data_IF_177659726641
#
_entry.id   IF_177659726641
#
_cell.length_a   1.000
_cell.length_b   1.000
_cell.length_c   1.000
_cell.angle_alpha   90.00
_cell.angle_beta   90.00
_cell.angle_gamma   90.00
#
_symmetry.space_group_name_H-M   'P 1'
#
loop_
_entity.id
_entity.type
_entity.pdbx_description
1 polymer ?
#
# COMPACT_ATOMS: atom_id res chain seq x y z
N UNK A 1 -8.72 -8.31 -25.15
CA UNK A 1 -8.03 -8.34 -23.71
C UNK A 1 -8.34 -9.40 -22.84
N UNK A 2 -7.37 -10.75 -22.71
CA UNK A 2 -7.67 -11.85 -21.82
C UNK A 2 -7.20 -11.00 -20.65
N UNK A 3 -8.67 -11.31 -18.99
CA UNK A 3 -7.72 -11.69 -17.94
C UNK A 3 -6.57 -12.33 -17.78
N UNK A 4 -5.32 -11.88 -16.99
CA UNK A 4 -4.39 -12.39 -16.66
C UNK A 4 -3.20 -12.01 -17.59
N UNK A 5 -3.75 -11.01 -18.91
CA UNK A 5 -2.71 -10.47 -19.41
C UNK A 5 -1.99 -9.34 -19.12
N UNK A 6 -2.75 -9.18 -17.93
CA UNK A 6 -2.13 -7.32 -17.26
C UNK A 6 -1.37 -8.16 -16.49
N UNK A 7 -1.75 -8.73 -15.24
CA UNK A 7 -1.70 -9.49 -13.76
C UNK A 7 -1.82 -10.88 -13.15
N UNK A 8 -2.04 -11.66 -12.47
CA UNK A 8 -2.00 -13.04 -11.86
C UNK A 8 -3.33 -12.51 -11.30
N UNK A 9 -3.89 -11.21 -10.65
CA UNK A 9 -4.83 -10.45 -9.77
C UNK A 9 -5.84 -9.98 -10.47
N UNK A 10 -5.33 -10.09 -11.84
CA UNK A 10 -6.64 -9.58 -13.20
C UNK A 10 -7.37 -10.74 -13.67
N UNK A 11 -6.22 -11.86 -13.68
CA UNK A 11 -7.39 -12.93 -13.95
C UNK A 11 -8.21 -13.67 -12.98
N UNK A 12 -8.51 -12.37 -11.65
CA UNK A 12 -9.03 -13.15 -10.33
C UNK A 12 -10.58 -12.65 -9.66
N UNK A 13 -11.31 -10.96 -10.83
CA UNK A 13 -11.44 -10.73 -11.09
C UNK A 13 -12.56 -11.06 -12.44
N UNK A 14 -13.68 -10.25 -12.57
CA UNK A 14 -14.58 -10.01 -13.71
C UNK A 14 -13.76 -9.74 -14.50
N UNK A 15 -14.35 -9.35 -15.78
CA UNK A 15 -14.53 -8.47 -16.95
C UNK A 15 -14.33 -7.17 -16.54
N UNK A 16 -12.83 -6.94 -16.71
CA UNK A 16 -13.24 -5.14 -16.27
C UNK A 16 -14.39 -4.35 -16.93
N UNK A 17 -15.37 -4.19 -16.61
CA UNK A 17 -15.98 -2.67 -17.34
C UNK A 17 -15.54 -1.64 -17.02
N UNK A 18 -14.64 -0.99 -18.19
CA UNK A 18 -13.64 0.55 -17.47
C UNK A 18 -14.99 1.52 -17.30
N UNK A 19 -14.42 2.58 -16.88
CA UNK A 19 -15.22 3.82 -16.63
C UNK A 19 -15.19 4.86 -18.35
N UNK A 20 -16.00 5.53 -18.19
CA UNK A 20 -16.02 6.31 -19.64
C UNK A 20 -14.74 7.22 -19.79
N UNK A 21 -13.90 7.40 -20.97
CA UNK A 21 -13.08 8.41 -21.14
C UNK A 21 -13.44 9.62 -21.05
N UNK A 22 -12.71 10.74 -20.93
CA UNK A 22 -12.52 12.33 -21.21
C UNK A 22 -13.27 12.78 -22.68
N UNK A 23 -14.54 13.16 -22.51
CA UNK A 23 -14.55 13.35 -24.47
C UNK A 23 -14.48 14.76 -24.50
N UNK A 24 -14.46 15.92 -23.70
CA UNK A 24 -14.87 16.95 -23.68
C UNK A 24 -13.68 18.30 -22.47
N UNK A 25 -13.94 18.74 -22.87
CA UNK A 25 -13.17 20.16 -21.74
C UNK A 25 -14.18 20.49 -20.51
N UNK A 26 -13.56 19.65 -19.17
CA UNK A 26 -13.97 20.21 -18.31
C UNK A 26 -13.29 21.63 -17.26
N UNK A 27 -14.12 21.89 -16.56
CA UNK A 27 -13.36 22.42 -15.41
C UNK A 27 -13.46 21.98 -14.04
N UNK A 28 -12.20 22.15 -13.65
CA UNK A 28 -12.59 21.14 -12.09
C UNK A 28 -11.40 21.73 -10.83
N UNK A 29 -11.59 21.70 -9.49
CA UNK A 29 -10.80 22.07 -8.53
C UNK A 29 -9.51 21.72 -8.34
N UNK A 30 -9.88 20.24 -8.67
CA UNK A 30 -8.38 19.15 -8.69
C UNK A 30 -8.81 18.18 -9.80
N UNK A 31 -7.18 17.91 -10.28
CA UNK A 31 -7.18 17.22 -11.04
C UNK A 31 -5.99 16.42 -10.82
N UNK A 32 -6.32 14.80 -10.57
CA UNK A 32 -5.46 13.59 -10.08
C UNK A 32 -4.59 13.07 -11.53
N UNK A 33 -3.41 13.03 -11.89
CA UNK A 33 -3.43 12.14 -12.73
C UNK A 33 -2.83 10.90 -12.01
N UNK A 34 -3.45 9.46 -13.40
CA UNK A 34 -3.36 8.46 -12.55
C UNK A 34 -4.06 7.74 -11.25
N UNK A 35 -4.65 6.29 -12.04
CA UNK A 35 -5.98 5.51 -11.00
C UNK A 35 -4.99 4.70 -10.11
N UNK A 36 -3.78 4.81 -9.90
CA UNK A 36 -3.36 3.67 -9.03
C UNK A 36 -3.56 4.41 -7.70
N UNK A 37 -2.83 3.35 -6.64
CA UNK A 37 -3.43 3.58 -5.00
C UNK A 37 -3.46 4.56 -4.38
N UNK A 38 -1.93 5.42 -5.39
CA UNK A 38 -1.97 6.90 -4.52
C UNK A 38 -2.65 7.79 -4.84
N UNK A 39 -3.42 7.81 -6.38
CA UNK A 39 -4.30 8.99 -6.90
C UNK A 39 -5.60 8.50 -5.92
N UNK A 40 -6.20 7.23 -6.20
CA UNK A 40 -7.17 6.79 -5.56
C UNK A 40 -7.47 6.79 -4.31
N UNK A 41 -6.44 6.32 -3.47
CA UNK A 41 -6.40 7.27 -1.58
C UNK A 41 -6.52 9.01 -1.99
N UNK A 42 -5.68 9.37 -2.15
CA UNK A 42 -5.51 10.99 -2.73
C UNK A 42 -7.27 11.19 -3.09
N UNK A 43 -7.47 10.82 -3.52
CA UNK A 43 -9.09 11.63 -4.22
C UNK A 43 -10.07 10.83 -3.01
N UNK A 44 -9.64 9.79 -2.39
CA UNK A 44 -10.64 9.20 -1.35
C UNK A 44 -10.60 10.57 -0.01
N UNK A 45 -9.50 11.01 0.26
CA UNK A 45 -9.34 11.54 1.25
C UNK A 45 -9.59 13.01 1.27
N UNK A 46 -9.22 13.30 0.17
CA UNK A 46 -9.36 14.95 0.01
C UNK A 46 -11.10 14.98 -0.48
N UNK A 47 -11.95 14.46 -0.66
CA UNK A 47 -13.31 14.47 -1.36
C UNK A 47 -13.75 14.97 0.47
N UNK A 48 -13.24 14.29 2.09
CA UNK A 48 -13.42 14.48 3.00
C UNK A 48 -12.51 15.42 3.68
N UNK A 49 -11.92 16.13 3.30
CA UNK A 49 -11.11 17.17 3.35
C UNK A 49 -11.64 18.49 2.84
N UNK A 50 -12.11 18.35 1.68
CA UNK A 50 -12.77 19.46 0.69
C UNK A 50 -14.18 18.89 0.12
N UNK A 51 -14.80 19.07 1.07
CA UNK A 51 -16.27 18.18 0.29
C UNK A 51 -16.96 19.02 -0.69
N UNK A 52 -16.47 20.21 -1.01
CA UNK A 52 -17.22 21.22 -1.89
C UNK A 52 -16.30 21.31 -3.27
N UNK A 53 -15.28 20.59 -2.90
CA UNK A 53 -14.20 20.73 -4.18
C UNK A 53 -14.63 19.77 -5.45
N UNK A 54 -14.50 20.18 -6.57
CA UNK A 54 -14.65 19.50 -8.17
C UNK A 54 -13.45 18.61 -8.18
N UNK A 55 -14.05 17.03 -8.03
CA UNK A 55 -11.79 16.72 -7.56
C UNK A 55 -12.29 15.13 -9.33
N UNK A 56 -11.87 15.19 -10.18
CA UNK A 56 -11.56 14.46 -10.97
C UNK A 56 -10.08 13.44 -11.02
N UNK A 57 -9.81 12.21 -11.32
CA UNK A 57 -9.07 11.13 -11.57
C UNK A 57 -9.16 11.04 -13.19
N UNK A 58 -8.15 11.27 -13.72
CA UNK A 58 -7.43 10.68 -15.04
C UNK A 58 -6.58 9.60 -14.96
N UNK A 59 -7.21 8.78 -15.64
CA UNK A 59 -6.11 7.60 -16.21
C UNK A 59 -5.92 6.61 -17.51
N UNK A 60 -4.75 6.54 -17.47
CA UNK A 60 -4.53 6.07 -18.92
C UNK A 60 -5.49 5.01 -19.59
N UNK A 61 -5.32 3.71 -18.91
CA UNK A 61 -5.90 3.04 -18.97
C UNK A 61 -6.90 2.55 -18.43
N UNK A 62 -7.36 1.40 -16.90
CA UNK A 62 -7.88 1.69 -16.23
C UNK A 62 -7.44 1.58 -14.82
N UNK A 63 -8.00 2.17 -13.76
CA UNK A 63 -7.75 1.89 -12.13
C UNK A 63 -7.14 0.35 -11.91
N UNK A 64 -5.87 0.52 -11.53
CA UNK A 64 -5.10 -1.00 -10.90
C UNK A 64 -4.41 -1.49 -12.33
N UNK A 65 -4.31 -0.73 -13.13
CA UNK A 65 -3.74 -1.53 -14.44
C UNK A 65 -2.00 -1.19 -14.22
N UNK A 66 -1.66 -0.50 -13.49
CA UNK A 66 -0.05 -0.21 -13.36
C UNK A 66 0.58 -0.99 -11.97
N UNK A 67 1.34 -0.89 -11.48
CA UNK A 67 1.79 -1.38 -10.22
C UNK A 67 1.04 -1.76 -8.98
N UNK A 68 0.43 -0.74 -9.02
CA UNK A 68 -1.16 -1.25 -7.92
C UNK A 68 -2.53 -2.06 -7.77
N UNK A 69 -2.41 -2.91 -9.47
CA UNK A 69 -2.63 -4.10 -9.43
C UNK A 69 -1.92 -5.79 -9.44
N UNK A 70 -0.69 -5.36 -9.94
CA UNK A 70 -0.02 -6.29 -10.16
C UNK A 70 1.47 -6.65 -8.91
N UNK A 71 1.07 -6.29 -7.80
CA UNK A 71 2.14 -6.01 -6.36
C UNK A 71 1.92 -7.19 -5.92
N UNK A 72 3.01 -7.79 -5.10
CA UNK A 72 2.84 -9.12 -4.28
C UNK A 72 1.26 -9.35 -3.49
N UNK A 73 0.44 -8.21 -3.06
CA UNK A 73 -0.28 -8.60 -2.43
C UNK A 73 -0.04 -8.10 -0.77
N UNK A 74 0.54 -7.33 -0.34
CA UNK A 74 1.28 -6.99 0.75
C UNK A 74 0.85 -5.82 1.57
N UNK A 75 0.56 -6.16 2.45
CA UNK A 75 -0.19 -4.62 3.32
C UNK A 75 0.73 -4.69 4.53
N UNK A 76 1.76 -4.23 4.52
CA UNK A 76 3.11 -4.46 5.53
C UNK A 76 3.02 -3.10 6.08
N UNK A 77 3.56 -3.13 7.08
CA UNK A 77 3.62 -2.01 8.26
C UNK A 77 5.40 -2.00 8.53
N UNK A 78 5.75 -2.82 7.35
CA UNK A 78 7.61 -2.63 7.49
C UNK A 78 8.22 -1.68 6.86
N UNK A 79 8.73 -0.97 7.43
CA UNK A 79 9.07 0.68 6.76
C UNK A 79 10.63 0.29 5.65
N UNK A 80 10.57 0.19 4.05
CA UNK A 80 11.25 -0.34 3.37
C UNK A 80 12.55 0.90 3.26
N UNK A 81 13.86 0.40 2.83
CA UNK A 81 14.96 1.30 2.38
C UNK A 81 15.75 0.95 3.82
N UNK A 82 16.78 1.92 3.75
CA UNK A 82 17.75 2.43 4.88
C UNK A 82 17.40 3.17 5.67
N UNK A 83 16.88 2.70 7.67
CA UNK A 83 16.90 3.06 8.30
C UNK A 83 17.62 4.07 8.61
N UNK A 84 18.71 3.95 9.08
CA UNK A 84 19.73 4.48 9.30
C UNK A 84 19.94 5.81 8.32
N UNK A 85 19.60 5.66 7.24
CA UNK A 85 19.67 7.11 6.28
C UNK A 85 18.39 8.14 6.60
N UNK A 86 17.72 7.81 7.03
CA UNK A 86 16.37 7.99 7.73
C UNK A 86 16.49 8.94 8.61
N UNK A 87 17.35 8.60 9.82
CA UNK A 87 17.61 9.04 10.79
C UNK A 87 18.50 9.90 10.47
N UNK A 88 19.36 9.79 9.47
CA UNK A 88 20.68 10.91 9.37
C UNK A 88 19.78 12.20 8.59
N UNK A 89 18.86 11.77 8.07
CA UNK A 89 18.14 12.85 7.19
C UNK A 89 17.57 13.68 8.40
N UNK A 90 16.80 13.13 9.41
CA UNK A 90 16.24 13.98 10.42
C UNK A 90 17.34 14.72 11.27
N UNK A 91 18.23 14.52 11.57
CA UNK A 91 19.24 15.19 12.14
C UNK A 91 19.89 16.04 11.36
N UNK A 92 20.01 16.41 10.07
CA UNK A 92 20.39 17.07 8.89
C UNK A 92 19.38 18.02 9.52
N UNK A 93 18.13 17.65 10.10
CA UNK A 93 17.22 18.73 9.86
C UNK A 93 16.85 19.63 11.27
N UNK A 94 18.13 19.11 12.35
CA UNK A 94 17.77 19.42 13.65
C UNK A 94 16.74 18.40 14.41
N UNK A 95 16.31 17.20 13.99
CA UNK A 95 15.29 16.25 14.85
C UNK A 95 16.14 15.27 15.29
N UNK A 96 15.77 14.63 16.28
CA UNK A 96 16.10 13.34 16.74
C UNK A 96 15.76 12.21 15.75
N UNK A 97 17.01 11.35 15.29
CA UNK A 97 16.80 10.73 14.02
C UNK A 97 16.05 9.42 14.49
N UNK A 98 16.76 8.62 16.08
CA UNK A 98 15.83 7.73 17.08
C UNK A 98 14.18 8.11 16.83
N UNK A 99 13.84 9.07 17.06
CA UNK A 99 12.60 9.25 17.54
C UNK A 99 11.91 9.82 15.85
N UNK A 100 12.69 10.19 14.89
CA UNK A 100 11.79 10.30 13.73
C UNK A 100 11.76 8.83 12.83
N UNK A 101 12.49 7.94 13.24
CA UNK A 101 12.28 6.22 13.13
C UNK A 101 11.33 5.64 14.14
N UNK A 102 11.36 6.42 15.27
CA UNK A 102 9.73 5.65 15.95
C UNK A 102 8.61 6.11 15.74
N UNK A 103 8.28 6.98 14.98
CA UNK A 103 7.05 8.25 14.52
C UNK A 103 6.98 7.12 13.11
N UNK A 104 7.99 6.93 12.77
CA UNK A 104 7.64 6.57 10.77
C UNK A 104 7.33 4.87 11.07
N UNK A 105 7.67 4.14 11.98
CA UNK A 105 7.21 2.98 12.36
C UNK A 105 5.95 2.46 13.01
N UNK A 106 5.66 4.06 14.10
CA UNK A 106 3.91 3.66 14.07
C UNK A 106 2.93 4.37 13.27
N UNK A 107 3.44 5.29 12.30
CA UNK A 107 3.21 5.89 11.65
C UNK A 107 2.60 4.08 10.19
N UNK A 108 3.24 3.61 9.74
CA UNK A 108 2.94 2.53 8.99
C UNK A 108 2.51 1.41 9.49
N UNK A 109 2.29 0.90 10.82
CA UNK A 109 1.17 0.25 11.70
C UNK A 109 -0.14 0.67 11.16
N UNK A 110 -0.24 1.99 12.11
CA UNK A 110 -1.29 2.27 11.58
C UNK A 110 -2.38 2.50 10.07
N UNK A 111 -1.08 3.09 9.85
CA UNK A 111 -1.56 2.83 8.40
C UNK A 111 -2.02 1.58 7.39
N UNK A 112 -1.56 0.17 8.21
CA UNK A 112 -2.21 -0.82 7.50
C UNK A 112 -3.59 -1.53 8.27
N UNK A 113 -3.54 -0.40 9.59
CA UNK A 113 -4.95 -0.58 10.36
C UNK A 113 -6.06 0.10 9.60
N UNK A 114 -5.07 1.63 9.25
CA UNK A 114 -6.54 2.40 8.75
C UNK A 114 -7.02 2.02 7.36
N UNK A 115 -6.05 0.86 6.42
CA UNK A 115 -6.60 0.20 5.08
C UNK A 115 -7.29 -0.30 5.21
N UNK A 116 -7.23 -1.61 6.74
CA UNK A 116 -8.13 -2.50 6.74
C UNK A 116 -9.42 -2.02 7.63
N UNK A 117 -9.40 -1.10 7.96
CA UNK A 117 -10.90 0.07 8.55
C UNK A 117 -11.49 0.57 7.67
N UNK A 118 -10.60 1.10 6.24
CA UNK A 118 -11.71 1.54 5.22
C UNK A 118 -12.56 0.23 4.30
N UNK A 119 -11.11 -0.32 3.53
CA UNK A 119 -12.01 -1.82 3.54
C UNK A 119 -13.33 -2.58 4.07
N UNK A 120 -13.43 -2.63 5.11
CA UNK A 120 -14.54 -2.94 6.11
C UNK A 120 -15.75 -1.40 6.01
N UNK A 121 -14.96 -0.59 6.29
CA UNK A 121 -16.24 0.65 6.48
C UNK A 121 -16.92 0.83 4.51
N UNK A 122 -16.56 0.29 3.47
CA UNK A 122 -16.71 0.72 2.61
C UNK A 122 -17.07 -1.04 1.79
N UNK A 123 -17.09 -1.56 2.47
CA UNK A 123 -17.62 -2.68 1.91
C UNK A 123 -17.30 -3.38 0.83
N UNK A 124 -15.41 -3.61 1.22
CA UNK A 124 -14.45 -4.14 -0.23
C UNK A 124 -13.93 -5.08 -0.07
N UNK A 125 -14.64 -6.16 -0.95
CA UNK A 125 -14.58 -7.34 -1.30
C UNK A 125 -12.49 -7.58 -1.38
N UNK A 126 -12.02 -7.81 -0.94
CA UNK A 126 -10.59 -8.13 -1.67
C UNK A 126 -9.56 -9.20 -1.10
N UNK A 127 -10.37 -9.89 -0.30
CA UNK A 127 -9.58 -11.13 0.22
C UNK A 127 -8.71 -10.75 1.27
N UNK A 128 -9.25 -9.35 1.93
CA UNK A 128 -7.86 -8.95 2.83
C UNK A 128 -7.80 -10.22 4.41
N UNK A 129 -6.87 -10.43 4.70
CA UNK A 129 -6.66 -11.30 5.64
C UNK A 129 -5.83 -11.03 6.94
N UNK A 130 -5.61 -10.42 8.29
CA UNK A 130 -4.52 -10.15 9.02
C UNK A 130 -4.04 -11.35 9.22
N UNK A 131 -2.76 -11.48 9.09
CA UNK A 131 -2.11 -12.59 9.85
C UNK A 131 -0.99 -12.61 9.86
N UNK A 132 -0.25 -11.29 9.69
CA UNK A 132 1.24 -11.37 10.01
C UNK A 132 2.04 -11.67 9.04
N UNK A 133 3.45 -11.41 9.14
CA UNK A 133 4.52 -11.75 8.60
C UNK A 133 5.26 -12.72 9.23
N UNK A 134 5.93 -13.81 8.04
CA UNK A 134 7.32 -14.79 8.90
C UNK A 134 8.34 -14.64 7.82
N UNK A 135 9.54 -13.69 8.77
CA UNK A 135 11.13 -13.83 7.76
C UNK A 135 11.81 -15.04 8.69
N UNK A 136 11.75 -16.02 7.64
CA UNK A 136 12.59 -17.25 7.97
C UNK A 136 14.30 -17.42 7.89
N UNK A 137 14.89 -18.41 8.68
CA UNK A 137 16.07 -18.49 8.96
C UNK A 137 16.29 -19.90 8.27
N UNK A 138 17.00 -20.05 6.91
CA UNK A 138 17.16 -21.83 7.19
C UNK A 138 19.11 -22.08 7.45
N UNK A 139 19.80 -21.02 7.75
CA UNK A 139 20.69 -21.65 8.17
C UNK A 139 21.28 -20.65 8.92
N UNK A 140 22.55 -20.44 9.94
CA UNK A 140 22.98 -19.60 11.00
C UNK A 140 23.26 -18.37 10.73
N UNK A 141 23.94 -18.40 9.62
CA UNK A 141 24.32 -16.73 8.89
C UNK A 141 22.84 -15.84 9.13
N UNK A 142 21.79 -16.82 8.56
CA UNK A 142 20.39 -15.82 8.62
C UNK A 142 19.77 -15.55 9.91
N UNK A 143 20.37 -16.81 10.40
CA UNK A 143 19.38 -16.36 11.86
C UNK A 143 20.16 -15.11 12.63
N UNK A 144 21.73 -15.05 12.47
CA UNK A 144 21.90 -14.23 13.08
C UNK A 144 21.68 -12.86 12.77
N UNK A 145 21.13 -13.07 11.36
CA UNK A 145 21.02 -11.48 10.60
C UNK A 145 19.02 -11.04 11.38
N UNK A 146 18.41 -12.01 11.25
CA UNK A 146 17.20 -11.70 12.12
C UNK A 146 17.16 -11.67 13.68
N UNK A 147 18.30 -12.16 14.23
CA UNK A 147 17.86 -11.33 15.20
C UNK A 147 18.77 -9.75 15.67
N UNK A 148 19.77 -9.69 14.69
CA UNK A 148 19.86 -8.04 14.63
C UNK A 148 18.96 -7.00 13.97
N UNK A 149 17.81 -7.92 13.19
CA UNK A 149 16.62 -7.09 12.87
C UNK A 149 15.67 -6.84 13.77
N UNK A 150 15.32 -8.19 14.97
CA UNK A 150 15.03 -7.59 16.28
C UNK A 150 15.39 -6.93 16.91
N UNK A 151 16.40 -7.20 17.01
CA UNK A 151 17.02 -6.15 18.19
C UNK A 151 16.47 -4.58 17.69
N UNK A 152 16.99 -4.12 16.39
CA UNK A 152 16.77 -3.17 15.82
C UNK A 152 15.54 -2.92 16.03
N UNK A 153 14.47 -3.78 14.99
CA UNK A 153 13.21 -3.38 15.32
C UNK A 153 12.47 -2.84 16.41
N UNK A 154 13.06 -3.26 17.73
CA UNK A 154 12.91 -3.26 19.12
C UNK A 154 13.12 -1.54 19.31
N UNK A 155 14.10 -1.32 19.33
CA UNK A 155 14.68 -0.21 19.52
C UNK A 155 13.98 1.06 18.70
N UNK A 156 13.43 0.71 17.69
CA UNK A 156 12.64 2.10 16.92
C UNK A 156 11.10 1.33 17.78
N UNK A 157 10.45 1.20 18.28
CA UNK A 157 9.31 0.45 18.76
C UNK A 157 8.80 -0.34 18.32
N UNK A 158 9.32 -1.11 17.62
CA UNK A 158 8.43 -2.54 16.93
C UNK A 158 8.53 -3.52 17.97
N UNK A 159 7.57 -3.85 19.09
CA UNK A 159 7.76 -4.85 20.16
C UNK A 159 7.62 -5.91 19.98
N UNK A 160 5.53 -5.96 18.82
CA UNK A 160 5.54 -7.11 18.45
C UNK A 160 6.34 -8.31 17.66
N UNK A 161 7.70 -7.65 17.28
CA UNK A 161 8.51 -8.72 17.18
C UNK A 161 8.76 -9.77 17.95
N UNK A 162 8.53 -11.10 17.46
CA UNK A 162 9.08 -12.28 18.11
C UNK A 162 9.50 -13.25 17.16
N UNK A 163 10.48 -13.67 17.87
CA UNK A 163 11.57 -14.88 17.36
C UNK A 163 11.05 -16.02 18.01
N UNK A 164 11.48 -16.89 16.94
CA UNK A 164 10.21 -18.19 16.85
C UNK A 164 11.34 -19.54 16.58
N UNK A 165 11.49 -20.15 17.16
CA UNK A 165 12.54 -21.01 16.88
C UNK A 165 12.08 -21.94 16.16
N UNK A 166 12.76 -23.45 15.80
CA UNK A 166 12.00 -24.39 15.08
C UNK A 166 11.01 -24.74 15.51
N UNK A 167 10.72 -25.11 16.42
CA UNK A 167 9.69 -25.89 17.51
C UNK A 167 8.46 -25.26 16.86
N UNK A 168 8.49 -23.54 17.75
CA UNK A 168 7.39 -22.55 17.32
C UNK A 168 6.86 -22.63 16.57
N UNK A 169 8.01 -22.58 15.38
CA UNK A 169 7.76 -22.15 13.84
C UNK A 169 6.60 -23.12 13.01
N UNK A 170 7.28 -24.87 13.33
CA UNK A 170 6.58 -25.96 12.96
C UNK A 170 5.41 -25.57 13.17
N UNK A 171 4.82 -25.45 14.47
CA UNK A 171 3.54 -25.50 15.16
C UNK A 171 2.73 -24.22 14.23
N UNK A 172 3.20 -23.69 13.74
CA UNK A 172 2.27 -22.99 12.66
C UNK A 172 2.40 -22.84 11.46
N UNK A 173 3.67 -23.54 10.82
CA UNK A 173 3.89 -23.78 8.96
C UNK A 173 4.96 -24.40 8.81
N UNK A 174 5.15 -25.39 8.73
CA UNK A 174 6.32 -26.77 8.59
C UNK A 174 7.14 -26.00 7.33
N UNK A 175 8.15 -25.43 7.57
CA UNK A 175 9.05 -25.56 6.36
C UNK A 175 10.40 -25.88 6.52
N UNK A 176 10.66 -27.04 5.39
CA UNK A 176 11.83 -28.35 5.13
C UNK A 176 13.20 -27.26 5.60
N UNK A 177 13.89 -27.20 6.70
CA UNK A 177 15.31 -26.88 6.76
C UNK A 177 15.22 -25.30 7.44
N UNK A 178 13.89 -25.06 7.90
CA UNK A 178 13.82 -23.78 8.69
C UNK A 178 14.43 -24.22 10.28
N UNK A 179 15.34 -23.20 10.51
CA UNK A 179 15.83 -23.27 11.90
C UNK A 179 15.15 -22.16 12.84
N UNK A 180 14.98 -21.18 12.41
CA UNK A 180 14.48 -20.03 13.42
C UNK A 180 13.43 -18.63 12.59
N UNK A 181 11.90 -18.44 12.64
CA UNK A 181 11.76 -17.43 12.13
C UNK A 181 11.59 -16.10 12.73
N UNK A 182 11.55 -14.88 12.25
CA UNK A 182 10.65 -13.90 13.15
C UNK A 182 9.87 -13.51 12.51
N UNK A 183 8.75 -13.58 13.59
CA UNK A 183 7.07 -12.62 12.99
C UNK A 183 6.80 -11.90 13.46
N UNK A 184 5.90 -11.11 12.97
CA UNK A 184 5.30 -9.91 13.47
C UNK A 184 3.39 -9.99 12.78
N UNK A 185 2.77 -9.50 13.51
CA UNK A 185 1.24 -9.69 13.12
C UNK A 185 0.98 -8.43 12.03
N UNK A 186 1.64 -7.30 12.46
CA UNK A 186 1.58 -6.37 11.24
C UNK A 186 1.77 -6.44 9.95
N UNK A 187 0.73 -7.52 9.13
CA UNK A 187 0.51 -7.64 7.57
C UNK A 187 0.01 -7.92 7.71
N UNK A 188 -0.99 -8.15 6.56
CA UNK A 188 -2.45 -8.74 5.85
C UNK A 188 -1.76 -8.76 4.31
N UNK A 189 -2.39 -9.86 3.84
CA UNK A 189 -2.84 -10.34 2.43
C UNK A 189 -3.89 -9.51 1.90
N UNK A 190 -3.72 -8.98 0.67
CA UNK A 190 -4.97 -8.61 -0.17
C UNK A 190 -4.66 -8.90 -1.33
N UNK A 191 -5.67 -8.96 -2.29
CA UNK A 191 -6.07 -8.80 -3.43
C UNK A 191 -5.49 -7.61 -3.99
N UNK A 192 -4.73 -7.19 -4.60
CA UNK A 192 -4.16 -5.65 -4.75
C UNK A 192 -5.08 -5.23 -6.41
N UNK A 193 -5.65 -5.81 -6.86
CA UNK A 193 -6.71 -5.92 -7.92
C UNK A 193 -8.60 -5.12 -7.46
N UNK A 194 -8.58 -6.00 -6.93
CA UNK A 194 -9.62 -6.34 -5.99
C UNK A 194 -10.01 -4.34 -5.45
N UNK A 195 -8.52 -4.96 -4.26
CA UNK A 195 -9.08 -3.55 -3.38
C UNK A 195 -8.35 -1.90 -4.42
N UNK A 196 -7.58 -2.16 -5.34
CA UNK A 196 -7.60 -0.73 -5.92
C UNK A 196 -8.95 -0.60 -6.60
N UNK A 197 -9.51 -1.48 -7.21
CA UNK A 197 -10.87 -1.24 -7.91
C UNK A 197 -11.66 -1.04 -7.10
N UNK A 198 -11.90 -1.56 -5.92
CA UNK A 198 -12.83 -1.32 -4.63
C UNK A 198 -12.76 -0.11 -3.64
N UNK A 199 -11.69 0.76 -3.85
CA UNK A 199 -11.44 1.89 -3.50
C UNK A 199 -12.30 3.03 -4.37
N UNK A 200 -11.96 3.05 -5.88
CA UNK A 200 -12.13 3.57 -6.95
C UNK A 200 -13.44 3.71 -7.10
N UNK A 201 -14.26 2.70 -6.93
CA UNK A 201 -15.84 2.44 -6.80
C UNK A 201 -15.89 3.58 -5.60
N UNK A 202 -15.70 3.15 -4.28
CA UNK A 202 -15.79 4.20 -3.20
C UNK A 202 -16.13 5.24 -3.55
N UNK A 203 -14.61 5.73 -4.22
CA UNK A 203 -14.60 7.27 -4.71
C UNK A 203 -15.69 7.86 -5.88
N UNK A 204 -15.93 6.84 -6.47
CA UNK A 204 -16.71 6.92 -7.14
C UNK A 204 -18.33 7.36 -6.96
N UNK A 205 -18.71 7.11 -5.50
CA UNK A 205 -19.87 7.05 -4.93
C UNK A 205 -20.06 8.42 -4.03
N UNK A 206 -18.84 9.13 -3.83
CA UNK A 206 -18.60 10.35 -3.64
C UNK A 206 -18.48 11.40 -4.08
N UNK A 207 -19.16 11.34 -5.01
CA UNK A 207 -19.12 12.35 -6.70
C UNK A 207 -17.87 12.66 -7.31
N UNK A 208 -16.96 11.95 -7.26
CA UNK A 208 -15.90 12.60 -8.07
C UNK A 208 -15.73 11.20 -8.81
N UNK A 209 -15.45 12.14 -10.24
CA UNK A 209 -15.73 11.23 -11.77
C UNK A 209 -14.35 10.76 -12.05
N UNK A 210 -13.79 9.55 -12.30
CA UNK A 210 -12.84 8.72 -13.10
C UNK A 210 -12.99 8.50 -14.33
N UNK A 211 -12.21 8.97 -15.23
CA UNK A 211 -11.99 9.23 -16.23
C UNK A 211 -10.95 7.75 -16.53
N UNK A 212 -11.45 6.82 -17.53
CA UNK A 212 -10.23 5.71 -17.82
C UNK A 212 -9.85 6.21 -19.45
N UNK A 213 -9.15 5.02 -20.13
CA UNK A 213 -8.88 5.43 -21.26
C UNK A 213 -8.16 6.93 -21.69
N UNK A 214 -7.65 7.58 -20.68
CA UNK A 214 -8.04 9.27 -20.69
C UNK A 214 -6.12 9.37 -20.16
N UNK A 215 -5.36 9.58 -21.42
CA UNK A 215 -4.01 10.10 -21.44
C UNK A 215 -3.65 11.23 -21.08
N UNK A 216 -3.18 11.87 -19.99
CA UNK A 216 -2.58 13.33 -19.67
C UNK A 216 -1.38 13.19 -20.29
N UNK A 217 -0.98 14.53 -21.53
CA UNK A 217 -0.39 14.71 -22.26
C UNK A 217 0.78 15.62 -21.41
N UNK A 218 0.18 16.57 -21.13
CA UNK A 218 1.05 17.94 -20.96
C UNK A 218 0.27 18.52 -19.90
N UNK A 219 1.40 18.76 -18.57
CA UNK A 219 0.70 20.31 -17.10
C UNK A 219 0.74 21.29 -17.83
N UNK A 220 0.17 22.15 -18.18
CA UNK A 220 0.81 24.00 -18.22
C UNK A 220 0.48 24.27 -17.01
N UNK A 221 1.84 25.25 -16.61
CA UNK A 221 1.64 26.20 -15.90
C UNK A 221 1.46 27.93 -16.26
N UNK A 222 0.34 28.23 -15.80
CA UNK A 222 0.12 29.56 -16.14
C UNK A 222 1.12 30.68 -14.95
N UNK A 223 1.83 30.22 -14.22
CA UNK A 223 2.21 30.75 -13.31
C UNK A 223 3.71 31.76 -14.15
N UNK A 224 3.68 31.12 -14.97
CA UNK A 224 4.79 32.18 -16.04
C UNK A 224 3.95 32.64 -17.71
N UNK A 225 3.54 33.21 -17.33
CA UNK A 225 2.71 34.14 -18.50
C UNK A 225 2.40 35.33 -17.62
#
# INVERSE_FOLDING_TARGET
>A
MRNGDVSFWFSTIDPVRRRAGLDRDIDTDIAIVGGGLTGIWSAYYLTKALPDARIVVLEKEFCGFGASGRNGGWLSAEVPGNRSHYADIAEQRGRDGLDANRRLTATMRAGVDEVLSRIDAEGIDCDAVKSGVLHIARCAAQESRLRGELDFERHVGADDWELLDADALDDRLTIPGAQAAMYSPQCARVNPMKLTRGIADAVSRTGVTIYEDTTVTEILSLIHI
#
